data_IF_067510366508
#
_entry.id   IF_067510366508
#
_cell.length_a   1.000
_cell.length_b   1.000
_cell.length_c   1.000
_cell.angle_alpha   90.00
_cell.angle_beta   90.00
_cell.angle_gamma   90.00
#
_symmetry.space_group_name_H-M   'P 1'
#
loop_
_entity.id
_entity.type
_entity.pdbx_description
1 polymer ?
#
# COMPACT_ATOMS: atom_id res chain seq x y z
N UNK A 1 37.08 29.20 7.07
CA UNK A 1 36.63 28.64 6.45
C UNK A 1 34.75 28.63 6.55
N UNK A 2 34.04 29.17 5.77
CA UNK A 2 32.79 29.54 5.64
C UNK A 2 32.06 28.24 5.34
N UNK A 3 30.97 27.72 6.80
CA UNK A 3 30.35 26.47 6.77
C UNK A 3 29.08 26.76 5.16
N UNK A 4 29.26 25.91 4.33
CA UNK A 4 28.00 25.91 3.61
C UNK A 4 26.61 25.46 3.77
N UNK A 5 26.25 26.27 3.67
CA UNK A 5 24.31 26.25 4.34
C UNK A 5 23.86 24.65 3.63
N UNK A 6 23.42 23.94 5.22
CA UNK A 6 22.69 22.51 4.64
C UNK A 6 21.78 22.88 4.00
N UNK A 7 21.61 22.13 3.00
CA UNK A 7 20.15 21.94 2.45
C UNK A 7 19.18 21.22 3.01
N UNK A 8 17.91 21.85 4.09
CA UNK A 8 17.26 20.58 4.49
C UNK A 8 16.45 19.98 3.59
N UNK A 9 16.38 18.84 3.23
CA UNK A 9 15.32 18.22 2.85
C UNK A 9 14.45 18.55 2.97
N UNK A 10 14.19 19.00 1.48
CA UNK A 10 12.75 19.59 1.35
C UNK A 10 11.71 18.76 2.10
N UNK A 11 10.90 19.58 2.83
CA UNK A 11 9.59 18.41 3.12
C UNK A 11 8.69 17.85 2.50
N UNK A 12 8.55 16.36 2.09
CA UNK A 12 7.88 16.06 0.97
C UNK A 12 6.38 16.66 0.97
N UNK A 13 5.81 16.93 -0.24
CA UNK A 13 4.25 17.57 -0.12
C UNK A 13 3.52 16.31 0.27
N UNK A 14 2.82 16.64 1.57
CA UNK A 14 2.31 15.37 1.98
C UNK A 14 0.77 15.13 1.13
N UNK A 15 0.52 15.31 0.11
CA UNK A 15 -0.40 14.55 -1.24
C UNK A 15 0.62 13.79 -1.48
N UNK A 16 1.70 13.91 -2.35
CA UNK A 16 2.63 13.43 -2.92
C UNK A 16 2.97 11.83 -2.01
N UNK A 17 3.26 12.34 -0.82
CA UNK A 17 3.58 10.99 0.48
C UNK A 17 2.42 10.09 0.52
N UNK A 18 1.07 10.72 0.39
CA UNK A 18 0.13 9.87 0.73
C UNK A 18 0.25 9.07 -0.70
N UNK A 19 0.21 9.46 -1.80
CA UNK A 19 -0.04 8.97 -2.77
C UNK A 19 0.66 7.88 -3.28
N UNK A 20 2.11 7.82 -2.60
CA UNK A 20 3.03 7.04 -2.53
C UNK A 20 2.39 5.71 -1.71
N UNK A 21 2.46 6.09 -0.63
CA UNK A 21 1.73 5.06 0.25
C UNK A 21 0.28 4.25 -0.20
N UNK A 22 -0.31 5.18 -1.05
CA UNK A 22 -1.53 4.33 -1.87
C UNK A 22 -1.10 3.50 -2.64
N UNK A 23 -0.07 3.91 -3.20
CA UNK A 23 0.09 3.15 -4.42
C UNK A 23 0.85 1.73 -3.43
N UNK A 24 2.08 1.84 -3.09
CA UNK A 24 2.70 0.94 -1.97
C UNK A 24 1.46 -0.20 -1.11
N UNK A 25 0.34 0.35 -0.93
CA UNK A 25 -0.59 -0.43 -0.28
C UNK A 25 -1.05 -0.99 -1.59
N UNK A 26 -1.70 -0.97 -2.61
CA UNK A 26 -2.33 -1.36 -3.94
C UNK A 26 -0.87 -2.31 -4.42
N UNK A 27 -0.14 -1.89 -4.56
CA UNK A 27 1.18 -3.00 -4.94
C UNK A 27 1.05 -4.28 -4.04
N UNK A 28 1.35 -4.10 -2.48
CA UNK A 28 0.81 -4.96 -1.80
C UNK A 28 0.05 -5.46 -1.87
N UNK A 29 -1.43 -5.57 -1.41
CA UNK A 29 -2.78 -5.93 -2.17
C UNK A 29 -2.56 -7.01 -3.23
N UNK A 30 -1.98 -6.61 -4.13
CA UNK A 30 -2.05 -7.49 -5.51
C UNK A 30 -0.91 -8.81 -5.01
N UNK A 31 -0.33 -8.46 -5.00
CA UNK A 31 0.92 -9.69 -4.46
C UNK A 31 0.23 -10.29 -4.13
N UNK A 32 -0.49 -9.76 -2.61
CA UNK A 32 -1.17 -11.24 -1.64
C UNK A 32 -1.95 -11.23 -2.36
N UNK A 33 -2.74 -11.16 -3.42
CA UNK A 33 -4.13 -11.39 -4.15
C UNK A 33 -3.31 -12.58 -5.20
N UNK A 34 -2.10 -12.07 -5.70
CA UNK A 34 -1.85 -12.98 -6.82
C UNK A 34 -1.48 -14.58 -6.19
N UNK A 35 -0.46 -14.33 -4.62
CA UNK A 35 -0.22 -15.49 -3.86
C UNK A 35 -1.08 -16.23 -3.46
N UNK A 36 -2.61 -15.17 -2.46
CA UNK A 36 -3.49 -16.47 -2.35
C UNK A 36 -4.29 -17.28 -3.81
N UNK A 37 -4.05 -16.62 -5.12
CA UNK A 37 -4.81 -17.33 -6.34
C UNK A 37 -3.51 -18.70 -6.33
N UNK A 38 -2.23 -18.29 -6.14
CA UNK A 38 -1.40 -19.27 -6.38
C UNK A 38 -2.04 -20.76 -5.36
N UNK A 39 -1.95 -20.18 -4.27
CA UNK A 39 -2.65 -21.18 -3.01
C UNK A 39 -3.65 -21.60 -3.28
N UNK A 40 -4.87 -21.24 -4.15
CA UNK A 40 -5.68 -22.07 -4.74
C UNK A 40 -5.72 -22.83 -5.50
N UNK A 41 -4.93 -22.53 -6.73
CA UNK A 41 -4.41 -23.17 -7.64
C UNK A 41 -3.40 -24.68 -7.16
N UNK A 42 -2.99 -24.61 -6.04
CA UNK A 42 -2.37 -25.48 -5.27
C UNK A 42 -3.26 -26.63 -4.46
N UNK A 43 -4.91 -26.31 -4.16
CA UNK A 43 -6.37 -27.04 -4.01
C UNK A 43 -5.32 -28.07 -2.77
N UNK A 44 -4.45 -27.63 -1.84
CA UNK A 44 -4.06 -28.11 -0.85
C UNK A 44 -4.88 -27.67 0.74
N UNK A 45 -5.84 -28.34 1.07
CA UNK A 45 -6.93 -28.42 2.46
C UNK A 45 -5.66 -27.73 3.23
N UNK A 46 -4.46 -28.18 3.90
CA UNK A 46 -3.47 -27.27 4.75
C UNK A 46 -3.22 -26.16 4.64
N UNK A 47 -3.42 -25.63 3.17
CA UNK A 47 -3.33 -24.30 3.13
C UNK A 47 -4.58 -23.66 2.94
N UNK A 48 -5.67 -24.24 2.98
CA UNK A 48 -7.02 -23.28 2.40
C UNK A 48 -6.76 -22.24 4.11
N UNK A 49 -6.82 -22.48 4.97
CA UNK A 49 -6.85 -21.86 6.46
C UNK A 49 -5.52 -20.49 5.81
N UNK A 50 -4.42 -20.60 5.48
CA UNK A 50 -3.55 -19.51 5.06
C UNK A 50 -3.86 -19.02 4.29
N UNK A 51 -4.51 -19.09 2.95
CA UNK A 51 -5.11 -18.55 1.67
C UNK A 51 -6.11 -17.91 2.27
N UNK A 52 -7.14 -17.98 3.23
CA UNK A 52 -8.04 -17.32 3.83
C UNK A 52 -7.31 -15.98 4.31
N UNK A 53 -6.51 -16.25 5.32
CA UNK A 53 -5.77 -14.92 5.78
C UNK A 53 -4.85 -14.40 4.83
N UNK A 54 -4.49 -14.66 3.67
CA UNK A 54 -3.76 -14.05 2.90
C UNK A 54 -4.65 -12.99 2.20
N UNK A 55 -5.80 -13.65 1.72
CA UNK A 55 -6.94 -13.10 0.97
C UNK A 55 -7.22 -11.77 2.06
N UNK A 56 -7.97 -12.25 2.81
CA UNK A 56 -8.36 -11.08 3.93
C UNK A 56 -7.17 -10.10 4.32
N UNK A 57 -5.77 -10.23 4.43
CA UNK A 57 -4.85 -9.24 4.35
C UNK A 57 -4.47 -8.36 2.84
N UNK A 58 -4.65 -8.88 1.98
CA UNK A 58 -4.60 -8.72 0.62
C UNK A 58 -6.05 -7.18 0.26
N UNK A 59 -7.40 -7.42 1.13
CA UNK A 59 -8.78 -6.80 1.32
C UNK A 59 -8.31 -5.97 2.16
N UNK A 60 -7.84 -5.96 3.14
CA UNK A 60 -6.99 -4.66 3.99
C UNK A 60 -6.13 -4.07 3.17
N UNK A 61 -4.97 -3.93 2.90
CA UNK A 61 -4.41 -3.22 2.16
C UNK A 61 -4.88 -2.29 0.96
N UNK A 62 -5.98 -2.82 0.43
CA UNK A 62 -6.66 -2.23 -0.84
C UNK A 62 -7.72 -1.44 0.18
N UNK A 63 -8.69 -2.05 1.13
CA UNK A 63 -9.25 -0.86 2.07
C UNK A 63 -8.45 0.09 2.38
N UNK A 64 -7.20 0.54 2.72
CA UNK A 64 -6.58 1.53 3.47
C UNK A 64 -6.01 2.11 2.47
N UNK A 65 -5.67 1.40 1.21
CA UNK A 65 -5.08 2.38 -0.11
C UNK A 65 -6.80 2.89 -0.52
N UNK A 66 -7.36 2.62 -0.46
CA UNK A 66 -8.69 3.55 -0.99
C UNK A 66 -9.49 4.76 -0.11
N UNK A 67 -8.57 4.22 1.03
CA UNK A 67 -8.93 5.58 2.20
C UNK A 67 -8.03 6.46 2.29
N UNK A 68 -6.40 6.22 1.55
CA UNK A 68 -5.98 7.16 1.18
C UNK A 68 -5.92 7.85 0.49
N UNK A 69 -6.77 7.18 -1.26
CA UNK A 69 -7.09 7.85 -2.19
C UNK A 69 -7.86 8.80 -2.08
N UNK A 70 -8.85 8.67 -0.77
CA UNK A 70 -10.23 9.46 -0.41
C UNK A 70 -9.81 10.61 0.14
N UNK A 71 -8.65 10.47 0.63
CA UNK A 71 -7.97 11.37 1.98
C UNK A 71 -7.21 12.67 0.71
N UNK A 72 -6.34 11.84 -0.55
CA UNK A 72 -5.62 13.09 -1.23
C UNK A 72 -6.51 13.74 -2.18
N UNK A 73 -7.64 12.68 -2.86
CA UNK A 73 -8.93 13.60 -3.28
C UNK A 73 -9.31 14.83 -2.76
N UNK A 74 -9.23 14.78 -1.23
CA UNK A 74 -10.11 15.55 -0.25
C UNK A 74 -9.00 17.15 0.11
N UNK A 75 -7.79 16.67 0.16
CA UNK A 75 -6.70 17.72 0.33
C UNK A 75 -6.73 18.28 -1.14
N UNK A 76 -6.74 17.68 -2.25
CA UNK A 76 -6.75 18.38 -3.68
C UNK A 76 -7.73 19.35 -4.03
N UNK A 77 -9.02 19.06 -3.87
CA UNK A 77 -10.18 19.44 -3.85
C UNK A 77 -10.08 20.61 -2.94
N UNK A 78 -9.57 21.11 -2.57
CA UNK A 78 -9.05 22.32 -1.41
C UNK A 78 -8.67 23.86 -1.98
#
# INVERSE_FOLDING_TARGET
>A
MKAAPRLRPSRPDPVEGLRAHCAALRAHADRLAAAAGELERQNSPHAAAFRAEVAALAERCATAASGLALAVARLQGR
#
